data_IF_964521339598
#
_entry.id   IF_964521339598
#
_cell.length_a   1.000
_cell.length_b   1.000
_cell.length_c   1.000
_cell.angle_alpha   90.00
_cell.angle_beta   90.00
_cell.angle_gamma   90.00
#
_symmetry.space_group_name_H-M   'P 1'
#
loop_
_entity.id
_entity.type
_entity.pdbx_description
1 polymer ?
#
# COMPACT_ATOMS: atom_id res chain seq x y z
N UNK A 1 4.83 20.74 -19.77
CA UNK A 1 5.49 21.90 -19.84
C UNK A 1 4.51 22.74 -21.24
N UNK A 2 3.95 22.01 -21.73
CA UNK A 2 3.25 22.63 -23.05
C UNK A 2 1.73 22.62 -22.87
N UNK A 3 1.39 22.38 -21.63
CA UNK A 3 0.21 22.72 -20.95
C UNK A 3 0.09 23.55 -20.06
N UNK A 4 -0.69 24.76 -20.45
CA UNK A 4 -0.76 26.27 -19.73
C UNK A 4 -2.55 26.38 -19.32
N UNK A 5 -2.02 26.63 -18.02
CA UNK A 5 -3.71 27.00 -17.66
C UNK A 5 -4.50 25.79 -16.35
N UNK A 6 -4.73 26.24 -15.46
CA UNK A 6 -5.46 25.26 -14.29
C UNK A 6 -6.28 23.74 -15.07
N UNK A 7 -7.23 23.88 -15.84
CA UNK A 7 -8.43 23.21 -16.48
C UNK A 7 -7.39 22.04 -17.10
N UNK A 8 -6.73 22.89 -18.34
CA UNK A 8 -5.66 21.44 -18.94
C UNK A 8 -4.68 20.92 -18.07
N UNK A 9 -4.40 21.28 -17.11
CA UNK A 9 -3.01 20.97 -16.08
C UNK A 9 -4.10 20.21 -15.36
N UNK A 10 -5.17 20.18 -14.97
CA UNK A 10 -6.03 19.00 -14.12
C UNK A 10 -6.05 18.00 -15.09
N UNK A 11 -6.55 18.29 -16.34
CA UNK A 11 -7.09 16.96 -17.51
C UNK A 11 -5.57 16.03 -17.75
N UNK A 12 -4.47 16.95 -18.14
CA UNK A 12 -3.30 16.15 -17.91
C UNK A 12 -2.66 15.37 -16.59
N UNK A 13 -3.23 16.13 -16.11
CA UNK A 13 -2.69 15.12 -14.45
C UNK A 13 -3.86 14.25 -14.49
N UNK A 14 -4.93 14.19 -15.05
CA UNK A 14 -6.01 12.93 -14.43
C UNK A 14 -6.02 11.95 -15.32
N UNK A 15 -4.90 11.70 -17.08
CA UNK A 15 -5.13 11.37 -17.83
C UNK A 15 -3.63 10.28 -17.42
N UNK A 16 -2.99 11.41 -16.99
CA UNK A 16 -1.69 10.73 -16.71
C UNK A 16 -1.76 9.16 -15.54
N UNK A 17 -2.72 9.71 -14.38
CA UNK A 17 -2.84 8.87 -13.21
C UNK A 17 -3.60 7.82 -13.68
N UNK A 18 -4.36 8.18 -14.43
CA UNK A 18 -5.21 7.07 -15.19
C UNK A 18 -4.77 5.96 -16.06
N UNK A 19 -3.31 6.41 -16.47
CA UNK A 19 -2.26 5.74 -16.97
C UNK A 19 -1.67 4.79 -15.75
N UNK A 20 -1.37 5.60 -14.89
CA UNK A 20 -0.75 4.77 -13.93
C UNK A 20 -0.99 3.85 -13.41
N UNK A 21 -2.59 3.96 -12.65
CA UNK A 21 -3.29 3.51 -11.80
C UNK A 21 -4.02 2.31 -12.90
N UNK A 22 -4.27 2.48 -14.06
CA UNK A 22 -3.80 1.39 -14.84
C UNK A 22 -3.30 0.34 -14.76
N UNK A 23 -1.65 0.45 -14.75
CA UNK A 23 -0.55 -0.62 -15.12
C UNK A 23 -0.30 -1.12 -13.35
N UNK A 24 -1.04 -0.66 -12.02
CA UNK A 24 -0.72 -1.47 -11.05
C UNK A 24 -1.19 -2.63 -10.97
N UNK A 25 -2.87 -2.93 -11.35
CA UNK A 25 -3.56 -4.44 -11.63
C UNK A 25 -2.55 -5.09 -12.47
N UNK A 26 -2.32 -4.43 -13.67
CA UNK A 26 -1.23 -5.69 -14.49
C UNK A 26 0.29 -5.87 -13.79
N UNK A 27 0.41 -4.66 -13.41
CA UNK A 27 1.79 -5.34 -12.95
C UNK A 27 1.16 -6.87 -11.43
N UNK A 28 0.53 -6.78 -10.79
CA UNK A 28 0.47 -7.78 -9.64
C UNK A 28 0.23 -8.99 -10.51
N UNK A 29 -1.19 -8.97 -11.89
CA UNK A 29 -1.14 -9.97 -12.32
C UNK A 29 0.10 -10.85 -12.65
N UNK A 30 1.06 -9.74 -13.64
CA UNK A 30 2.39 -10.18 -13.94
C UNK A 30 3.37 -10.99 -13.16
N UNK A 31 3.23 -10.62 -11.77
CA UNK A 31 3.81 -11.02 -10.51
C UNK A 31 3.46 -12.93 -10.57
N UNK A 32 2.02 -12.93 -10.69
CA UNK A 32 1.21 -14.16 -10.46
C UNK A 32 1.83 -14.99 -11.67
N UNK A 33 2.48 -14.28 -13.00
CA UNK A 33 2.66 -15.59 -13.68
C UNK A 33 4.00 -15.79 -13.85
N UNK A 34 5.13 -14.94 -13.50
CA UNK A 34 6.02 -14.73 -13.02
C UNK A 34 7.09 -15.62 -12.03
N UNK A 35 6.09 -15.53 -10.55
CA UNK A 35 6.45 -16.55 -9.40
C UNK A 35 5.67 -17.58 -8.94
N UNK A 36 6.62 -18.34 -8.42
CA UNK A 36 5.86 -19.19 -8.00
C UNK A 36 5.02 -19.50 -6.64
N UNK A 37 4.19 -20.23 -6.63
CA UNK A 37 3.20 -20.04 -4.86
C UNK A 37 3.52 -19.57 -4.48
N UNK A 38 4.59 -20.18 -3.79
CA UNK A 38 5.73 -20.38 -2.48
C UNK A 38 6.72 -18.69 -2.66
N UNK A 39 6.59 -18.33 -3.83
CA UNK A 39 7.67 -17.29 -3.60
C UNK A 39 6.80 -15.86 -3.75
N UNK A 40 5.39 -15.55 -4.26
CA UNK A 40 4.74 -14.69 -4.21
C UNK A 40 4.79 -13.11 -3.03
N UNK A 41 4.96 -13.72 -2.25
CA UNK A 41 5.05 -12.86 -0.85
C UNK A 41 6.10 -12.08 -1.42
N UNK A 42 7.49 -12.68 -1.42
CA UNK A 42 8.74 -12.24 -1.66
C UNK A 42 8.67 -11.42 -3.09
N UNK A 43 8.30 -12.01 -4.08
CA UNK A 43 8.07 -11.50 -5.52
C UNK A 43 7.27 -9.78 -5.17
N UNK A 44 6.11 -9.80 -4.16
CA UNK A 44 5.27 -8.23 -3.86
C UNK A 44 6.43 -7.76 -2.89
N UNK A 45 7.05 -8.10 -2.05
CA UNK A 45 7.96 -7.37 -1.08
C UNK A 45 9.22 -7.11 -2.19
N UNK A 46 9.63 -7.58 -3.09
CA UNK A 46 10.46 -6.72 -3.92
C UNK A 46 10.05 -5.64 -4.38
N UNK A 47 9.07 -5.57 -5.54
CA UNK A 47 7.95 -5.00 -5.49
C UNK A 47 7.93 -3.51 -5.12
N UNK A 48 7.63 -4.03 -3.64
CA UNK A 48 7.60 -2.44 -2.61
C UNK A 48 8.82 -2.08 -2.62
N UNK A 49 9.59 -2.96 -2.59
CA UNK A 49 11.30 -2.46 -1.75
C UNK A 49 11.62 -1.59 -2.98
N UNK A 50 11.34 -1.86 -4.43
CA UNK A 50 11.71 -0.48 -5.73
C UNK A 50 10.88 0.51 -5.49
N UNK A 51 9.63 0.25 -4.66
CA UNK A 51 8.83 1.33 -4.75
C UNK A 51 9.35 2.45 -3.77
N UNK A 52 9.45 2.01 -2.84
CA UNK A 52 9.96 2.56 -1.54
C UNK A 52 11.10 3.51 -1.61
N UNK A 53 12.10 2.38 -2.37
CA UNK A 53 13.85 3.17 -2.94
C UNK A 53 13.23 3.90 -3.63
N UNK A 54 12.25 4.07 -4.52
CA UNK A 54 11.64 5.13 -5.80
C UNK A 54 11.47 6.22 -5.00
N UNK A 55 10.60 6.32 -3.80
CA UNK A 55 9.78 7.34 -2.99
C UNK A 55 10.92 7.90 -2.34
N UNK A 56 11.81 7.58 -1.49
CA UNK A 56 13.43 7.74 -0.76
C UNK A 56 14.03 8.45 -1.85
N UNK A 57 14.58 8.19 -2.73
CA UNK A 57 15.49 8.51 -3.71
C UNK A 57 15.12 9.80 -4.68
N UNK A 58 13.45 9.43 -4.78
CA UNK A 58 12.95 10.65 -5.98
C UNK A 58 12.97 12.19 -5.60
N UNK A 59 12.33 12.68 -4.41
CA UNK A 59 12.72 13.96 -3.56
C UNK A 59 13.89 14.36 -3.62
N UNK A 60 14.99 13.63 -3.41
CA UNK A 60 16.62 13.88 -3.29
C UNK A 60 16.80 14.70 -4.90
N UNK A 61 16.56 13.52 -5.64
CA UNK A 61 17.39 13.57 -6.45
C UNK A 61 16.21 14.72 -7.42
N UNK A 62 15.51 14.72 -7.34
CA UNK A 62 14.41 15.94 -8.10
C UNK A 62 15.29 16.99 -7.60
N UNK A 63 15.47 17.54 -6.09
CA UNK A 63 15.99 18.69 -5.43
C UNK A 63 17.28 18.88 -6.15
N UNK A 64 18.10 17.72 -5.82
CA UNK A 64 19.22 18.05 -7.00
C UNK A 64 18.86 18.54 -8.45
N UNK A 65 18.25 18.20 -9.35
CA UNK A 65 17.75 18.74 -10.68
C UNK A 65 17.49 19.70 -10.78
N UNK A 66 16.17 20.18 -9.19
CA UNK A 66 16.06 21.89 -9.68
C UNK A 66 17.40 22.67 -9.25
N UNK A 67 17.64 22.58 -7.99
CA UNK A 67 19.23 22.95 -7.96
C UNK A 67 19.70 23.29 -8.75
N UNK A 68 20.54 22.42 -9.79
CA UNK A 68 21.45 22.35 -10.22
C UNK A 68 21.38 22.45 -11.88
N UNK A 69 20.45 22.22 -12.19
CA UNK A 69 19.63 21.92 -14.09
C UNK A 69 19.03 23.37 -13.84
N UNK A 70 17.50 22.81 -13.61
CA UNK A 70 16.11 23.51 -13.72
C UNK A 70 14.57 23.21 -13.27
N UNK A 71 13.85 23.78 -13.16
CA UNK A 71 12.20 23.01 -12.80
C UNK A 71 11.91 22.35 -14.49
N UNK A 72 12.11 22.77 -15.07
CA UNK A 72 12.02 21.95 -16.61
C UNK A 72 12.89 20.56 -16.82
N UNK A 73 13.93 20.80 -16.45
CA UNK A 73 14.67 19.45 -16.25
C UNK A 73 14.01 18.37 -15.58
N UNK A 74 13.61 19.13 -14.89
CA UNK A 74 13.04 17.20 -13.77
C UNK A 74 11.71 16.84 -14.70
N UNK A 75 11.23 17.35 -15.71
CA UNK A 75 9.95 16.89 -15.87
C UNK A 75 10.85 15.75 -17.47
N UNK A 76 11.87 16.54 -18.14
CA UNK A 76 12.93 15.93 -18.96
C UNK A 76 13.12 14.61 -18.40
N UNK A 77 13.67 14.42 -17.21
CA UNK A 77 14.44 13.35 -16.82
C UNK A 77 13.28 12.74 -16.05
N UNK A 78 12.28 12.51 -15.52
CA UNK A 78 11.16 11.72 -15.82
C UNK A 78 10.80 11.09 -16.41
N UNK A 79 10.07 12.26 -17.92
CA UNK A 79 10.16 11.27 -18.82
C UNK A 79 10.80 10.20 -19.46
N UNK A 80 12.03 10.88 -19.62
CA UNK A 80 13.33 9.83 -20.05
C UNK A 80 13.65 8.67 -19.01
N UNK A 81 13.46 8.84 -17.94
CA UNK A 81 13.31 7.41 -17.16
C UNK A 81 12.40 6.76 -17.43
N UNK A 82 11.06 7.39 -17.35
CA UNK A 82 9.82 6.09 -17.90
C UNK A 82 10.20 5.66 -19.19
N UNK A 83 10.60 6.06 -20.27
CA UNK A 83 11.03 5.62 -21.47
C UNK A 83 12.18 4.65 -21.61
N UNK A 84 12.52 4.84 -20.76
CA UNK A 84 13.78 3.85 -20.26
C UNK A 84 13.25 2.17 -19.52
N UNK A 85 12.50 2.94 -18.65
CA UNK A 85 11.96 1.68 -17.69
C UNK A 85 10.96 1.02 -18.78
N UNK A 86 10.23 1.73 -19.64
CA UNK A 86 9.40 0.95 -21.11
C UNK A 86 9.74 0.08 -21.49
N UNK A 87 11.21 0.54 -22.10
CA UNK A 87 12.22 -0.01 -23.08
C UNK A 87 12.56 -1.31 -22.58
N UNK A 88 13.24 -0.69 -21.26
CA UNK A 88 13.99 -2.28 -20.45
C UNK A 88 12.95 -3.52 -20.17
N UNK A 89 11.47 -2.94 -19.71
CA UNK A 89 10.55 -3.97 -19.74
C UNK A 89 10.52 -4.78 -21.07
N UNK A 90 10.10 -4.04 -22.21
CA UNK A 90 10.41 -5.00 -23.14
C UNK A 90 11.20 -5.52 -23.92
N UNK A 91 12.50 -5.67 -23.62
CA UNK A 91 13.59 -6.53 -23.55
C UNK A 91 13.44 -7.09 -22.71
N UNK A 92 13.46 -6.94 -21.14
CA UNK A 92 13.75 -7.71 -20.22
C UNK A 92 12.94 -8.91 -20.18
N UNK A 93 11.57 -8.63 -20.34
CA UNK A 93 9.90 -9.61 -20.02
C UNK A 93 10.07 -10.17 -21.61
N UNK A 94 10.42 -11.46 -21.32
CA UNK A 94 9.90 -12.97 -21.91
C UNK A 94 8.22 -12.69 -21.94
N UNK A 95 7.50 -11.94 -23.51
CA UNK A 95 6.25 -12.44 -22.71
C UNK A 95 5.73 -13.90 -23.19
N UNK A 96 5.02 -13.96 -21.96
CA UNK A 96 4.52 -15.05 -21.55
C UNK A 96 2.75 -15.41 -22.08
N UNK A 97 2.70 -15.98 -22.59
CA UNK A 97 1.26 -15.97 -23.46
C UNK A 97 0.68 -17.00 -22.42
N UNK A 98 -0.63 -16.59 -22.63
CA UNK A 98 -1.24 -17.46 -21.64
C UNK A 98 -1.72 -18.92 -22.56
N UNK A 99 -1.07 -19.95 -21.52
CA UNK A 99 -1.94 -21.38 -22.04
C UNK A 99 -3.42 -21.47 -23.08
N UNK A 100 -3.71 -22.20 -23.50
CA UNK A 100 -5.26 -22.29 -24.01
C UNK A 100 -5.71 -22.57 -23.08
N UNK A 101 -5.23 -23.83 -21.89
CA UNK A 101 -5.74 -24.96 -20.49
C UNK A 101 -5.91 -23.26 -19.67
N UNK A 102 -4.56 -22.03 -19.75
CA UNK A 102 -5.25 -21.08 -18.48
C UNK A 102 -6.37 -20.26 -18.80
N UNK A 103 -6.26 -20.16 -20.28
CA UNK A 103 -7.61 -19.06 -20.46
C UNK A 103 -8.80 -20.25 -20.23
N UNK A 104 -9.27 -21.29 -20.95
CA UNK A 104 -10.17 -21.73 -20.48
C UNK A 104 -10.24 -21.98 -19.12
N UNK A 105 -9.44 -22.34 -18.53
CA UNK A 105 -9.78 -22.34 -16.81
C UNK A 105 -10.30 -21.19 -16.25
N UNK A 106 -9.79 -20.10 -17.07
CA UNK A 106 -9.68 -18.68 -16.22
C UNK A 106 -11.37 -18.54 -17.19
N UNK A 107 -11.33 -18.87 -18.00
CA UNK A 107 -13.40 -18.68 -18.75
C UNK A 107 -14.20 -19.60 -17.94
N UNK A 108 -13.72 -20.57 -17.11
CA UNK A 108 -14.36 -21.47 -16.45
C UNK A 108 -14.69 -21.21 -15.25
N UNK A 109 -13.83 -20.34 -14.62
CA UNK A 109 -13.46 -19.42 -13.45
C UNK A 109 -15.23 -18.31 -13.41
N UNK A 110 -15.92 -18.88 -13.07
CA UNK A 110 -17.16 -17.97 -12.90
C UNK A 110 -17.18 -17.11 -11.53
N UNK A 111 -16.22 -16.83 -11.10
CA UNK A 111 -16.31 -15.69 -9.72
C UNK A 111 -16.22 -14.67 -10.74
N UNK A 112 -17.01 -13.16 -9.71
CA UNK A 112 -16.80 -12.30 -10.51
C UNK A 112 -16.59 -11.17 -8.31
N UNK A 113 -15.01 -10.69 -8.56
CA UNK A 113 -15.21 -9.87 -7.81
C UNK A 113 -16.35 -8.88 -7.12
N UNK A 114 -17.56 -8.55 -7.49
CA UNK A 114 -18.24 -7.88 -7.04
C UNK A 114 -19.33 -8.61 -6.55
N UNK A 115 -19.14 -9.97 -6.61
CA UNK A 115 -19.81 -11.07 -5.73
C UNK A 115 -19.29 -11.71 -4.35
N UNK A 116 -18.23 -11.90 -5.02
CA UNK A 116 -17.37 -12.36 -3.70
C UNK A 116 -17.52 -11.76 -2.19
N UNK A 117 -18.34 -12.18 -1.30
CA UNK A 117 -18.72 -11.00 0.02
C UNK A 117 -17.43 -11.50 0.30
N UNK A 118 -16.80 -12.41 0.97
CA UNK A 118 -15.18 -12.74 1.62
C UNK A 118 -14.30 -11.61 0.85
N UNK A 119 -14.27 -11.12 -0.50
CA UNK A 119 -12.96 -10.45 -1.11
C UNK A 119 -13.59 -9.33 -0.73
N UNK A 120 -14.87 -8.78 -0.63
CA UNK A 120 -15.79 -7.36 -0.68
C UNK A 120 -15.24 -6.86 1.15
N UNK A 121 -15.32 -7.92 2.11
CA UNK A 121 -14.85 -7.82 3.00
C UNK A 121 -13.10 -7.57 3.04
N UNK A 122 -12.39 -7.91 2.94
CA UNK A 122 -11.02 -8.03 2.84
C UNK A 122 -10.60 -6.21 2.20
N UNK A 123 -11.68 -6.24 1.09
CA UNK A 123 -11.58 -4.99 0.26
C UNK A 123 -11.80 -3.48 1.23
N UNK A 124 -13.07 -3.58 1.75
CA UNK A 124 -13.32 -2.84 3.05
C UNK A 124 -12.10 -2.93 4.64
N UNK A 125 -11.98 -4.29 4.92
CA UNK A 125 -10.57 -3.98 5.74
C UNK A 125 -9.56 -3.42 5.06
N UNK A 126 -9.10 -3.53 4.22
CA UNK A 126 -7.87 -2.78 3.41
C UNK A 126 -7.77 -1.25 3.64
N UNK A 127 -9.33 -0.47 3.19
CA UNK A 127 -9.36 1.24 3.59
C UNK A 127 -9.18 1.17 4.97
N UNK A 128 -10.10 0.24 5.57
CA UNK A 128 -10.48 0.78 6.35
C UNK A 128 -8.75 0.81 7.48
N UNK A 129 -8.16 -0.04 7.12
CA UNK A 129 -6.47 -0.12 7.68
C UNK A 129 -5.57 0.88 7.11
N UNK A 130 -5.81 1.08 5.94
CA UNK A 130 -4.80 2.35 4.86
C UNK A 130 -5.43 3.35 5.15
N UNK A 131 -6.55 4.05 5.47
CA UNK A 131 -6.50 5.32 5.49
C UNK A 131 -5.98 5.88 7.18
N UNK A 132 -6.35 5.41 8.05
CA UNK A 132 -5.27 5.24 9.48
C UNK A 132 -3.81 5.25 9.11
N UNK A 133 -3.13 4.67 8.31
CA UNK A 133 -1.72 4.32 7.99
C UNK A 133 -1.42 5.64 6.72
N UNK A 134 -2.24 6.11 5.91
CA UNK A 134 -2.24 7.25 5.56
C UNK A 134 -1.74 8.49 6.34
N UNK A 135 -2.22 8.36 7.07
CA UNK A 135 -2.32 10.17 8.16
C UNK A 135 -0.71 9.86 8.70
N UNK A 136 0.53 9.01 8.26
CA UNK A 136 1.84 9.51 8.96
C UNK A 136 2.59 10.27 7.73
N UNK A 137 1.19 10.30 6.50
CA UNK A 137 2.34 10.78 5.43
C UNK A 137 1.19 12.22 5.54
N UNK A 138 0.37 12.66 5.94
CA UNK A 138 -0.73 13.94 5.73
C UNK A 138 -0.82 15.01 7.27
N UNK A 139 -1.58 13.81 8.05
CA UNK A 139 -1.80 14.39 9.37
C UNK A 139 -0.36 14.55 10.61
N UNK A 140 -0.21 13.40 10.98
CA UNK A 140 1.00 13.23 11.66
C UNK A 140 2.15 14.13 11.55
N UNK A 141 2.82 14.76 10.30
CA UNK A 141 3.53 15.53 10.01
C UNK A 141 3.66 16.93 10.39
N UNK A 142 2.18 17.39 10.16
CA UNK A 142 1.34 18.58 11.49
C UNK A 142 1.39 18.61 12.82
N UNK A 143 1.10 17.25 13.33
CA UNK A 143 1.10 17.22 15.17
C UNK A 143 2.42 17.39 15.11
N UNK A 144 3.60 16.51 14.48
CA UNK A 144 4.93 16.87 15.04
C UNK A 144 5.41 18.64 14.80
N UNK A 145 4.90 19.13 13.83
CA UNK A 145 5.04 20.74 13.73
C UNK A 145 4.44 21.32 14.71
N UNK A 146 2.63 21.17 14.72
CA UNK A 146 2.28 22.06 15.63
C UNK A 146 2.13 22.00 17.26
N UNK A 147 2.03 20.42 17.56
CA UNK A 147 1.88 20.30 19.30
C UNK A 147 3.68 20.22 20.11
N UNK A 148 4.49 19.47 19.04
CA UNK A 148 5.75 19.21 19.34
C UNK A 148 7.34 20.02 18.59
N UNK A 149 6.64 21.30 18.39
CA UNK A 149 7.66 21.80 17.44
C UNK A 149 8.74 21.94 16.84
N UNK A 150 8.75 20.31 16.21
CA UNK A 150 9.82 19.98 15.40
C UNK A 150 10.11 20.82 14.31
N UNK A 151 11.58 20.83 14.15
CA UNK A 151 12.07 21.35 12.61
C UNK A 151 11.41 20.63 11.65
N UNK A 152 11.06 21.01 10.31
CA UNK A 152 11.07 20.25 8.89
C UNK A 152 12.08 19.09 8.49
N UNK A 153 13.62 19.43 9.31
CA UNK A 153 14.05 18.34 8.58
C UNK A 153 14.10 17.78 10.05
N UNK A 154 13.41 17.84 11.16
CA UNK A 154 13.53 16.83 12.22
C UNK A 154 11.62 15.96 11.90
N UNK A 155 11.46 16.38 11.47
CA UNK A 155 10.06 15.54 10.47
C UNK A 155 10.94 14.63 9.24
N UNK A 156 11.29 15.66 8.39
CA UNK A 156 12.01 14.71 7.11
C UNK A 156 12.68 13.86 7.93
N UNK A 157 13.59 13.54 8.94
CA UNK A 157 14.18 12.21 9.46
C UNK A 157 13.45 11.29 9.88
N UNK A 158 12.48 11.65 10.46
CA UNK A 158 11.29 10.94 10.86
C UNK A 158 10.79 9.97 9.82
N UNK A 159 10.31 11.04 8.80
CA UNK A 159 9.74 10.05 7.82
C UNK A 159 10.87 9.45 6.91
N UNK A 160 11.96 9.79 6.99
CA UNK A 160 13.33 9.08 6.68
C UNK A 160 13.42 7.89 7.15
N UNK A 161 13.47 7.51 8.24
CA UNK A 161 13.33 6.46 9.29
C UNK A 161 12.30 5.13 8.67
N UNK A 162 11.34 5.96 7.85
CA UNK A 162 10.63 4.33 7.62
C UNK A 162 10.82 4.24 6.27
N UNK A 163 11.44 4.65 5.75
CA UNK A 163 11.79 4.33 4.13
C UNK A 163 13.16 3.48 4.49
N UNK A 164 13.88 3.69 5.47
CA UNK A 164 15.30 3.23 6.15
C UNK A 164 15.02 1.79 6.14
N UNK A 165 14.37 1.58 7.11
CA UNK A 165 13.49 0.43 8.09
C UNK A 165 13.38 -0.59 7.28
N UNK A 166 12.26 -0.39 5.92
CA UNK A 166 11.49 -1.11 5.21
C UNK A 166 13.01 -1.12 4.34
N UNK A 167 13.58 -0.98 4.00
CA UNK A 167 15.21 -0.82 3.17
C UNK A 167 15.32 -2.07 3.73
N UNK A 168 16.21 -2.05 4.91
CA UNK A 168 16.28 -3.00 5.75
C UNK A 168 16.05 -4.41 6.20
N UNK A 169 14.86 -4.29 6.61
CA UNK A 169 14.18 -4.82 7.71
C UNK A 169 12.98 -5.71 6.73
N UNK A 170 12.37 -5.46 5.76
CA UNK A 170 11.46 -5.72 5.14
C UNK A 170 11.81 -7.04 4.45
N UNK A 171 12.81 -7.46 3.93
CA UNK A 171 12.94 -8.32 3.21
C UNK A 171 13.08 -9.81 4.55
N UNK A 172 14.49 -9.30 5.34
CA UNK A 172 14.26 -10.14 6.62
C UNK A 172 12.78 -11.02 7.31
N UNK A 173 12.53 -9.92 7.05
CA UNK A 173 10.94 -9.95 8.74
C UNK A 173 9.89 -11.05 7.88
N UNK A 174 9.91 -10.59 6.25
CA UNK A 174 8.87 -11.59 5.69
C UNK A 174 9.42 -12.96 5.69
N UNK A 175 10.80 -12.76 5.13
CA UNK A 175 11.27 -14.55 5.61
C UNK A 175 11.15 -15.20 6.55
N UNK A 176 11.18 -14.57 7.68
CA UNK A 176 11.12 -14.86 8.85
C UNK A 176 10.13 -15.36 9.07
N UNK A 177 8.71 -14.59 8.90
CA UNK A 177 7.81 -15.16 8.98
C UNK A 177 7.06 -16.38 8.34
N UNK A 178 7.88 -16.30 6.79
CA UNK A 178 7.41 -17.76 6.23
C UNK A 178 8.15 -19.06 6.63
N UNK A 179 9.60 -18.71 7.51
CA UNK A 179 10.28 -20.14 8.00
C UNK A 179 9.41 -20.34 9.38
N UNK A 180 8.98 -19.30 10.20
CA UNK A 180 7.79 -19.60 11.00
C UNK A 180 6.55 -20.45 10.70
N UNK A 181 6.35 -20.09 9.62
CA UNK A 181 4.99 -20.68 9.10
C UNK A 181 3.46 -19.72 9.65
N UNK A 182 3.57 -18.49 10.40
CA UNK A 182 2.93 -17.86 10.85
C UNK A 182 1.83 -18.27 9.74
N UNK A 183 0.38 -18.24 10.12
CA UNK A 183 -0.45 -17.86 9.44
C UNK A 183 -0.92 -16.30 8.73
N UNK A 184 -1.01 -16.32 7.45
CA UNK A 184 -1.19 -14.48 7.07
C UNK A 184 -2.06 -13.37 7.86
N UNK A 185 -2.93 -13.80 8.31
CA UNK A 185 -4.20 -13.58 9.17
C UNK A 185 -3.76 -13.39 10.45
N UNK A 186 -2.82 -14.18 10.88
CA UNK A 186 -2.33 -13.67 12.41
C UNK A 186 -1.04 -12.73 12.54
N UNK A 187 -0.45 -12.52 11.20
CA UNK A 187 0.13 -11.66 10.74
C UNK A 187 -0.55 -10.05 10.08
N UNK A 188 -1.24 -10.31 9.42
CA UNK A 188 -2.44 -9.09 9.33
C UNK A 188 -2.45 -8.31 10.70
N UNK A 189 -3.30 -9.58 11.21
CA UNK A 189 -3.98 -8.66 12.65
C UNK A 189 -2.86 -8.11 13.57
N UNK A 190 -1.59 -9.00 13.85
CA UNK A 190 -0.79 -8.42 14.30
C UNK A 190 -0.20 -7.17 13.70
N UNK A 191 -0.37 -7.02 12.47
CA UNK A 191 0.30 -5.62 11.60
C UNK A 191 -0.34 -4.50 12.25
N UNK A 192 -1.85 -4.67 11.93
CA UNK A 192 -2.96 -4.02 12.53
C UNK A 192 -2.71 -3.46 13.89
N UNK A 193 -2.42 -4.45 15.15
CA UNK A 193 -2.26 -3.58 16.45
C UNK A 193 -0.87 -3.36 16.52
N UNK A 194 0.21 -3.15 15.83
CA UNK A 194 0.93 -2.14 15.85
C UNK A 194 0.74 -0.88 15.03
N UNK A 195 -0.25 -0.82 13.98
CA UNK A 195 -0.73 0.17 13.79
C UNK A 195 -1.47 1.27 15.03
N UNK A 196 -2.55 0.39 15.52
CA UNK A 196 -3.10 1.21 16.45
C UNK A 196 -2.51 1.59 17.66
N UNK A 197 -1.38 0.72 18.02
CA UNK A 197 -0.33 0.84 19.66
C UNK A 197 0.56 2.22 18.79
N UNK A 198 0.85 3.05 17.45
CA UNK A 198 1.31 3.58 17.35
C UNK A 198 0.64 4.85 17.19
N UNK A 199 -0.34 5.17 16.72
CA UNK A 199 -1.37 6.00 17.53
C UNK A 199 -1.63 6.26 19.48
N UNK A 200 -1.96 5.30 20.10
CA UNK A 200 -1.92 5.00 21.23
C UNK A 200 -0.90 5.53 21.94
N UNK A 201 0.38 5.24 21.27
CA UNK A 201 1.73 6.02 22.23
C UNK A 201 2.01 7.51 21.44
N UNK A 202 1.65 7.98 20.55
CA UNK A 202 1.49 9.51 20.24
C UNK A 202 0.61 9.81 20.70
N UNK A 203 -0.55 9.51 21.41
CA UNK A 203 -1.46 10.18 22.58
C UNK A 203 -0.84 10.04 23.56
N UNK A 204 -0.70 9.34 24.42
CA UNK A 204 -0.70 8.77 25.92
C UNK A 204 0.68 9.62 26.07
N UNK A 205 1.76 9.51 25.23
CA UNK A 205 2.80 10.01 25.40
C UNK A 205 3.79 11.14 24.95
N UNK A 206 3.31 12.66 25.23
CA UNK A 206 4.19 13.49 24.96
C UNK A 206 5.58 14.23 24.79
N UNK A 207 6.27 13.24 24.93
CA UNK A 207 7.96 12.78 25.04
C UNK A 207 8.22 12.84 23.44
N UNK A 208 9.69 13.46 22.71
CA UNK A 208 10.12 13.29 21.74
C UNK A 208 10.42 11.61 21.44
N UNK A 209 11.08 11.22 22.71
CA UNK A 209 11.33 9.64 22.61
C UNK A 209 10.11 8.98 21.57
N UNK A 210 9.08 9.32 21.99
CA UNK A 210 7.79 8.19 21.64
C UNK A 210 7.71 8.64 20.06
N UNK A 211 7.79 9.42 19.48
CA UNK A 211 7.78 9.78 18.23
C UNK A 211 8.26 9.03 17.43
N UNK A 212 9.72 8.69 17.85
CA UNK A 212 10.26 7.25 17.12
C UNK A 212 9.61 6.14 17.76
N UNK A 213 8.92 6.03 18.47
CA UNK A 213 8.69 4.68 18.82
C UNK A 213 7.50 4.82 18.18
N UNK A 214 6.29 5.88 17.99
CA UNK A 214 5.38 5.95 16.66
C UNK A 214 5.34 5.15 15.65
N UNK A 215 6.69 6.28 14.88
CA UNK A 215 7.30 5.60 13.43
C UNK A 215 7.42 4.20 13.09
N UNK A 216 8.30 3.60 14.12
CA UNK A 216 8.84 2.35 14.34
C UNK A 216 7.49 1.29 14.13
N UNK A 217 6.52 1.15 15.25
CA UNK A 217 5.75 0.67 15.42
C UNK A 217 4.67 0.73 14.38
N UNK A 218 4.47 1.76 13.56
CA UNK A 218 4.05 2.41 12.25
C UNK A 218 4.82 1.29 11.19
N UNK A 219 6.09 1.26 11.15
CA UNK A 219 6.57 1.13 10.00
C UNK A 219 6.87 -0.66 9.75
N UNK A 220 6.66 -1.17 11.21
CA UNK A 220 6.80 -2.92 11.46
C UNK A 220 5.03 -3.40 10.88
N UNK A 221 4.36 -2.45 11.05
CA UNK A 221 3.00 -2.53 10.69
C UNK A 221 2.78 -1.90 9.64
N UNK A 222 3.41 -1.27 8.94
CA UNK A 222 3.18 -1.58 7.11
C UNK A 222 4.50 -2.71 6.82
N UNK A 223 5.20 -3.21 7.14
CA UNK A 223 6.02 -4.30 6.55
C UNK A 223 5.02 -5.66 6.64
N UNK A 224 4.42 -5.61 7.63
CA UNK A 224 3.70 -7.08 7.66
C UNK A 224 2.47 -6.73 6.96
N UNK A 225 2.08 -5.64 6.87
CA UNK A 225 0.44 -5.59 6.53
C UNK A 225 0.33 -5.70 4.80
N UNK A 226 0.75 -4.88 4.27
CA UNK A 226 0.88 -4.56 2.67
C UNK A 226 1.20 -5.94 2.12
N UNK A 227 2.51 -6.32 2.32
CA UNK A 227 2.69 -8.07 1.50
C UNK A 227 2.01 -9.00 1.70
N UNK A 228 1.38 -9.09 2.73
CA UNK A 228 0.30 -10.11 3.11
C UNK A 228 -0.89 -9.83 2.49
N UNK A 229 -1.37 -8.42 2.44
CA UNK A 229 -2.76 -8.27 2.12
C UNK A 229 -2.96 -8.31 0.72
N UNK A 230 -1.71 -7.50 0.01
CA UNK A 230 -1.57 -7.95 -1.31
C UNK A 230 -1.29 -9.22 -1.99
N UNK A 231 -0.60 -10.11 -0.79
CA UNK A 231 -0.84 -11.53 -1.19
C UNK A 231 -2.17 -12.62 -1.28
N UNK A 232 -2.94 -11.57 -0.34
CA UNK A 232 -3.83 -12.44 -0.02
C UNK A 232 -5.17 -12.06 -1.39
N UNK A 233 -4.85 -11.04 -1.58
CA UNK A 233 -5.95 -10.21 -2.67
C UNK A 233 -5.29 -11.04 -4.17
N UNK A 234 -4.23 -11.24 -4.33
CA UNK A 234 -3.57 -11.84 -5.35
C UNK A 234 -4.19 -13.50 -5.22
N UNK A 235 -4.10 -13.99 -4.47
CA UNK A 235 -4.03 -15.40 -4.28
C UNK A 235 -6.14 -15.75 -4.00
N UNK A 236 -6.99 -14.83 -3.82
CA UNK A 236 -8.51 -14.62 -4.35
C UNK A 236 -8.37 -14.88 -5.32
N UNK A 237 -7.51 -14.13 -6.41
CA UNK A 237 -7.94 -13.82 -7.70
C UNK A 237 -7.84 -15.25 -8.46
N UNK A 238 -7.62 -16.37 -8.52
CA UNK A 238 -7.83 -17.64 -8.93
C UNK A 238 -9.25 -17.84 -8.87
N UNK A 239 -9.71 -17.34 -8.49
CA UNK A 239 -11.27 -17.89 -8.39
C UNK A 239 -12.19 -16.92 -9.64
N UNK A 240 -11.33 -16.14 -10.22
CA UNK A 240 -11.93 -15.45 -11.36
C UNK A 240 -11.51 -14.63 -12.23
N UNK A 241 -11.21 -13.48 -12.74
CA UNK A 241 -10.63 -12.42 -13.48
C UNK A 241 -9.72 -12.51 -12.62
N UNK A 242 -8.44 -12.37 -12.91
CA UNK A 242 -7.13 -11.97 -11.97
C UNK A 242 -7.23 -10.47 -12.07
N UNK A 243 -7.12 -9.73 -13.47
CA UNK A 243 -7.30 -8.64 -13.78
C UNK A 243 -8.28 -7.41 -13.16
N UNK A 244 -9.66 -7.99 -13.01
CA UNK A 244 -10.82 -7.35 -12.48
C UNK A 244 -10.60 -7.56 -10.75
N UNK A 245 -9.96 -8.34 -9.72
CA UNK A 245 -10.13 -8.74 -8.66
C UNK A 245 -9.08 -7.69 -8.16
N UNK A 246 -7.66 -7.58 -8.97
CA UNK A 246 -6.27 -6.64 -8.57
C UNK A 246 -7.06 -5.04 -9.03
N UNK A 247 -7.61 -4.94 -10.25
CA UNK A 247 -8.10 -3.68 -10.00
C UNK A 247 -9.55 -3.11 -8.85
N UNK A 248 -10.18 -3.61 -8.74
CA UNK A 248 -10.77 -3.66 -7.38
C UNK A 248 -10.01 -3.16 -6.12
N UNK A 249 -8.98 -4.08 -6.09
CA UNK A 249 -8.35 -3.76 -4.69
C UNK A 249 -7.42 -2.74 -5.10
N UNK A 250 -7.11 -2.27 -6.51
CA UNK A 250 -6.48 -0.97 -6.38
C UNK A 250 -7.33 -0.09 -6.28
N UNK A 251 -8.41 0.01 -6.53
CA UNK A 251 -9.61 0.79 -6.57
C UNK A 251 -9.68 1.08 -4.49
N UNK A 252 -9.82 0.00 -3.93
CA UNK A 252 -9.55 0.37 -2.20
C UNK A 252 -8.74 0.90 -2.03
N UNK A 253 -7.36 1.35 -2.26
CA UNK A 253 -6.40 2.17 -2.38
C UNK A 253 -6.80 3.44 -2.35
N UNK A 254 -7.23 4.06 -4.23
CA UNK A 254 -7.51 4.95 -4.18
C UNK A 254 -9.17 5.38 -3.51
N UNK A 255 -9.46 4.35 -3.24
CA UNK A 255 -10.53 5.17 -2.08
C UNK A 255 -9.72 5.74 -0.83
N UNK A 256 -9.18 4.64 -0.21
CA UNK A 256 -8.36 5.25 1.15
C UNK A 256 -7.68 6.27 0.82
N UNK A 257 -7.23 6.95 -0.41
CA UNK A 257 -6.43 8.17 -0.60
C UNK A 257 -7.37 9.21 -0.21
N UNK A 258 -8.44 9.12 -1.36
CA UNK A 258 -9.35 10.29 -1.42
C UNK A 258 -10.14 10.64 -0.24
N UNK A 259 -10.49 9.51 0.69
CA UNK A 259 -11.03 9.90 1.98
C UNK A 259 -9.81 10.08 2.86
N UNK A 260 -9.04 9.66 3.13
CA UNK A 260 -7.83 9.28 4.25
C UNK A 260 -7.67 11.07 4.73
N UNK A 261 -7.01 11.53 3.46
CA UNK A 261 -6.14 13.08 3.76
C UNK A 261 -7.77 14.29 3.99
N UNK A 262 -8.64 14.29 3.79
CA UNK A 262 -9.70 14.42 3.98
C UNK A 262 -10.23 14.64 5.32
N UNK A 263 -10.33 13.28 5.80
CA UNK A 263 -10.75 12.75 6.84
C UNK A 263 -10.15 13.36 8.32
N UNK A 264 -8.73 12.86 7.95
CA UNK A 264 -7.39 13.42 9.09
C UNK A 264 -7.55 14.61 9.42
N UNK A 265 -7.30 15.65 8.60
CA UNK A 265 -7.26 17.11 8.49
C UNK A 265 -9.01 17.69 9.11
N UNK A 266 -9.83 17.15 8.24
CA UNK A 266 -11.50 17.76 9.79
C UNK A 266 -11.45 17.04 10.52
N UNK A 267 -11.14 15.83 11.24
CA UNK A 267 -11.23 15.37 12.00
C UNK A 267 -10.31 16.32 13.30
N UNK A 268 -8.86 16.51 12.84
CA UNK A 268 -7.70 17.72 13.76
C UNK A 268 -8.23 18.70 13.63
N UNK A 269 -9.32 19.48 12.77
CA UNK A 269 -10.11 20.60 12.55
C UNK A 269 -11.02 21.18 13.61
N UNK A 270 -11.68 20.03 13.75
CA UNK A 270 -12.74 20.07 14.57
C UNK A 270 -12.80 19.22 16.39
N UNK A 271 -12.09 18.18 16.32
CA UNK A 271 -11.80 17.38 17.48
C UNK A 271 -10.57 17.34 17.91
N UNK A 272 -9.16 17.78 17.26
CA UNK A 272 -8.40 18.01 17.99
C UNK A 272 -7.16 16.77 17.55
N UNK A 273 -6.45 16.91 18.03
CA UNK A 273 -5.22 15.56 17.64
C UNK A 273 -5.54 14.16 18.98
N UNK A 274 -5.94 14.43 19.75
CA UNK A 274 -6.29 13.38 20.75
C UNK A 274 -7.37 12.55 20.54
N UNK A 275 -8.27 13.11 19.86
CA UNK A 275 -9.44 12.64 19.49
C UNK A 275 -9.22 11.67 18.44
N UNK A 276 -9.14 12.45 16.83
CA UNK A 276 -8.61 12.21 15.95
C UNK A 276 -7.50 10.68 16.13
N UNK A 277 -6.90 10.55 17.02
CA UNK A 277 -6.00 9.28 17.33
C UNK A 277 -6.88 8.44 17.74
N UNK A 278 -7.86 8.61 18.71
CA UNK A 278 -8.78 7.43 19.19
C UNK A 278 -9.50 7.13 17.89
N UNK A 279 -10.19 8.14 17.07
CA UNK A 279 -10.79 7.60 15.80
C UNK A 279 -10.39 6.55 15.20
N UNK A 280 -8.85 7.09 14.57
CA UNK A 280 -7.96 5.96 14.12
C UNK A 280 -7.50 4.55 14.28
N UNK A 281 -7.50 4.38 15.91
CA UNK A 281 -7.25 3.43 16.84
C UNK A 281 -8.51 2.46 16.39
N UNK A 282 -9.66 3.40 16.96
CA UNK A 282 -10.92 2.75 16.87
C UNK A 282 -11.24 1.82 14.88
N UNK A 283 -10.68 2.89 14.47
CA UNK A 283 -11.27 2.61 13.11
C UNK A 283 -10.34 1.22 12.50
N UNK A 284 -8.95 1.07 12.97
CA UNK A 284 -7.80 0.10 13.10
C UNK A 284 -8.71 -1.23 13.55
N UNK A 285 -9.13 -1.35 15.05
CA UNK A 285 -9.98 -2.33 15.90
C UNK A 285 -11.14 -3.01 14.81
N UNK A 286 -11.91 -1.80 14.08
CA UNK A 286 -13.01 -2.42 13.62
C UNK A 286 -11.94 -3.29 11.94
N UNK A 287 -11.29 -2.22 11.34
CA UNK A 287 -10.41 -3.15 10.61
C UNK A 287 -9.88 -4.55 10.77
N UNK A 288 -9.54 -4.89 12.20
CA UNK A 288 -8.69 -6.27 12.65
C UNK A 288 -10.21 -7.21 13.01
N UNK A 289 -11.02 -7.08 13.07
CA UNK A 289 -12.54 -7.42 13.48
C UNK A 289 -13.23 -7.89 11.86
N UNK A 290 -12.93 -7.08 11.06
CA UNK A 290 -13.16 -7.28 9.49
C UNK A 290 -12.64 -8.60 8.78
N UNK A 291 -10.78 -8.80 9.13
CA UNK A 291 -10.29 -9.49 8.71
C UNK A 291 -10.40 -10.58 9.97
N UNK A 292 -10.95 -10.57 10.70
CA UNK A 292 -11.65 -12.19 11.55
C UNK A 292 -12.46 -12.42 10.95
N UNK A 293 -13.83 -12.18 10.66
CA UNK A 293 -14.93 -12.15 9.45
C UNK A 293 -14.27 -13.08 8.30
N UNK A 294 -13.31 -12.35 7.67
CA UNK A 294 -12.81 -12.68 6.11
C UNK A 294 -11.60 -13.96 6.59
N UNK A 295 -10.98 -14.44 7.36
CA UNK A 295 -10.68 -15.48 7.90
C UNK A 295 -11.61 -16.24 8.23
N UNK A 296 -12.72 -16.67 8.50
CA UNK A 296 -13.50 -17.20 9.00
C UNK A 296 -14.59 -17.48 8.07
N UNK A 297 -15.06 -16.63 7.32
CA UNK A 297 -16.00 -17.11 5.95
C UNK A 297 -14.76 -18.01 4.64
N UNK A 298 -13.48 -17.71 4.66
CA UNK A 298 -12.66 -18.40 3.70
C UNK A 298 -12.44 -19.59 4.27
N UNK A 299 -12.35 -20.19 5.90
CA UNK A 299 -12.17 -21.42 6.32
C UNK A 299 -13.61 -22.11 5.90
N UNK A 300 -15.08 -21.35 5.88
CA UNK A 300 -16.23 -22.15 6.15
C UNK A 300 -16.51 -22.43 4.73
N UNK A 301 -15.76 -21.77 3.77
CA UNK A 301 -15.81 -22.22 2.05
C UNK A 301 -15.17 -23.44 2.10
N UNK A 302 -13.68 -23.40 2.55
CA UNK A 302 -12.87 -24.81 1.95
C UNK A 302 -13.42 -25.67 2.64
N UNK A 303 -13.94 -25.60 3.62
CA UNK A 303 -14.77 -26.85 4.60
C UNK A 303 -16.12 -27.54 3.89
N UNK A 304 -16.87 -26.42 2.84
CA UNK A 304 -17.74 -26.76 2.00
C UNK A 304 -17.27 -27.50 1.13
N UNK A 305 -15.97 -26.69 0.12
CA UNK A 305 -16.24 -27.84 -0.82
C UNK A 305 -14.94 -28.63 -0.68
N UNK A 306 -14.55 -29.27 0.55
CA UNK A 306 -13.89 -30.79 0.84
C UNK A 306 -15.20 -31.59 1.50
N UNK A 307 -16.50 -31.17 1.56
CA UNK A 307 -17.76 -32.13 1.70
C UNK A 307 -18.82 -32.38 0.86
N UNK A 308 -18.52 -31.72 -0.95
CA UNK A 308 -19.38 -32.34 -2.08
C UNK A 308 -18.18 -32.45 -2.85
#
# INVERSE_FOLDING_TARGET
>A
QFVRGFWPFCASVFVLMLLSDGFRPALFVAIRGYSKPENRTRAVTLLRLAINLGFSLGPAIGGLIITHVSYEGLFWVDGISCFAAAGLMLVALVPKRSTAEEKAQAALAKGSPYRDRPYLFLLFSSILITIPFLQYFSTVPVFYSEVHRLSEFSIGLLLGANGLLIFLLEMPLIKYCEIKGFSRFSVLRFSVLLFALSFVVLNLFPVHAFLWAGIVLMTMGEMLNFPFMNRLALDRSDRGQPGAYMALFTISWSVAHIFGHTLGLNLIAHFGFTITWWCFTCMLAIGAGMLYLVERNMAREHAGTQKA
#
